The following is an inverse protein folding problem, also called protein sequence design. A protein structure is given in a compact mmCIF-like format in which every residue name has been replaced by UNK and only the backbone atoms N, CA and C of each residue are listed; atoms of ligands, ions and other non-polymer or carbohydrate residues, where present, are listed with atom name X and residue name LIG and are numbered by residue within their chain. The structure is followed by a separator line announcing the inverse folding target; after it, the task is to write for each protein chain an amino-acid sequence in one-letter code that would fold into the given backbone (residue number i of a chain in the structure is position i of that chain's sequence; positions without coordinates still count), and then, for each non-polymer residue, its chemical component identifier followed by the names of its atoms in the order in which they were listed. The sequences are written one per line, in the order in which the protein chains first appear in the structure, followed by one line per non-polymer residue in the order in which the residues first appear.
data_IF_673298653933
#
_entry.id   IF_673298653933
#
_cell.length_a   1.000
_cell.length_b   1.000
_cell.length_c   1.000
_cell.angle_alpha   90.00
_cell.angle_beta   90.00
_cell.angle_gamma   90.00
#
_symmetry.space_group_name_H-M   'P 1'
#
loop_
_entity.id
_entity.type
_entity.pdbx_description
1 polymer ?
#
# COMPACT_ATOMS: atom_id res chain seq x y z
N UNK A 1 -3.10 -16.41 9.31
CA UNK A 1 -2.29 -17.44 9.25
C UNK A 1 -1.69 -17.14 7.65
N UNK A 2 -0.56 -16.41 7.04
CA UNK A 2 -0.38 -16.90 6.16
C UNK A 2 0.75 -18.00 5.50
N UNK A 3 0.30 -18.15 5.09
CA UNK A 3 0.47 -19.71 4.61
C UNK A 3 1.64 -19.87 3.64
N UNK A 4 2.53 -19.10 4.18
CA UNK A 4 3.93 -18.99 3.32
C UNK A 4 4.56 -20.69 3.19
N UNK A 5 4.43 -20.97 1.84
CA UNK A 5 4.79 -22.63 1.87
C UNK A 5 6.32 -22.54 1.32
N UNK A 6 7.09 -23.15 2.10
CA UNK A 6 8.61 -23.39 1.98
C UNK A 6 9.50 -22.48 1.31
N UNK A 7 10.44 -22.06 2.00
CA UNK A 7 11.53 -21.23 2.07
C UNK A 7 12.46 -22.18 1.11
N UNK A 8 12.94 -22.27 -0.03
CA UNK A 8 13.96 -22.87 -0.98
C UNK A 8 14.25 -21.43 -0.89
N UNK A 9 15.66 -21.32 -0.53
CA UNK A 9 16.49 -20.24 -0.94
C UNK A 9 16.27 -19.28 -1.76
N UNK A 10 15.74 -18.33 -1.43
CA UNK A 10 15.73 -16.72 -2.58
C UNK A 10 14.40 -16.33 -2.90
N UNK A 11 13.27 -16.83 -2.78
CA UNK A 11 12.09 -16.12 -3.85
C UNK A 11 10.74 -16.92 -2.92
N UNK A 12 10.24 -15.73 -2.29
CA UNK A 12 8.53 -15.89 -1.53
C UNK A 12 7.54 -16.41 -2.87
N UNK A 13 7.39 -17.80 -2.80
CA UNK A 13 6.09 -17.82 -4.12
C UNK A 13 4.72 -17.23 -3.10
N UNK A 14 3.84 -16.45 -4.32
CA UNK A 14 2.53 -16.32 -3.62
C UNK A 14 1.29 -17.23 -4.94
N UNK A 15 0.60 -17.71 -3.73
CA UNK A 15 -0.16 -18.37 -4.65
C UNK A 15 -1.83 -17.40 -4.41
N UNK A 16 -2.87 -18.01 -5.71
CA UNK A 16 -3.73 -17.69 -5.75
C UNK A 16 -5.02 -18.43 -4.39
N UNK A 17 -5.26 -17.08 -3.91
CA UNK A 17 -6.17 -17.33 -2.63
C UNK A 17 -7.63 -17.75 -2.57
N UNK A 18 -7.85 -17.19 -4.11
CA UNK A 18 -9.48 -17.92 -4.45
C UNK A 18 -9.44 -19.71 -4.92
N UNK A 19 -8.06 -20.08 -5.36
CA UNK A 19 -8.06 -21.52 -5.14
C UNK A 19 -7.05 -22.32 -4.26
N UNK A 20 -6.35 -21.56 -3.10
CA UNK A 20 -6.68 -22.21 -2.21
C UNK A 20 -7.71 -22.40 -1.05
N UNK A 21 -9.20 -21.44 -1.02
CA UNK A 21 -10.13 -21.47 -0.81
C UNK A 21 -11.06 -22.67 -1.11
N UNK A 22 -10.61 -23.24 -2.23
CA UNK A 22 -10.81 -24.81 -2.49
C UNK A 22 -9.90 -25.77 -3.00
N UNK A 23 -8.99 -25.10 -2.07
CA UNK A 23 -7.80 -26.31 -1.78
C UNK A 23 -6.77 -26.76 -3.00
N UNK A 24 -6.94 -25.48 -4.20
CA UNK A 24 -6.08 -25.67 -5.41
C UNK A 24 -4.71 -24.59 -5.08
N UNK A 25 -3.12 -25.40 -5.42
CA UNK A 25 -2.23 -24.60 -5.42
C UNK A 25 -1.81 -23.98 -6.57
N UNK A 26 -2.26 -23.17 -7.01
CA UNK A 26 -2.24 -22.41 -8.17
C UNK A 26 -0.88 -21.05 -7.45
N UNK A 27 -0.02 -21.03 -8.42
CA UNK A 27 1.07 -19.82 -8.66
C UNK A 27 -0.20 -18.70 -8.81
N UNK A 28 0.07 -17.56 -7.93
CA UNK A 28 -0.46 -16.24 -8.39
C UNK A 28 0.31 -15.49 -9.90
N UNK A 29 1.38 -15.76 -10.01
CA UNK A 29 1.93 -15.19 -10.93
C UNK A 29 1.32 -15.89 -12.29
N UNK A 30 0.38 -14.76 -13.29
CA UNK A 30 -0.15 -15.20 -14.84
C UNK A 30 -1.75 -16.28 -14.54
N UNK A 31 -1.91 -16.18 -13.29
CA UNK A 31 -3.09 -16.92 -12.77
C UNK A 31 -4.20 -15.88 -12.99
N UNK A 32 -4.13 -15.09 -13.26
CA UNK A 32 -5.91 -13.86 -12.79
C UNK A 32 -6.73 -14.10 -13.63
N UNK A 33 -6.47 -14.13 -15.15
CA UNK A 33 -7.32 -15.09 -16.27
C UNK A 33 -7.75 -16.27 -16.65
N UNK A 34 -6.78 -17.05 -15.87
CA UNK A 34 -6.89 -18.78 -16.13
C UNK A 34 -7.52 -18.66 -15.02
N UNK A 35 -7.78 -18.65 -13.94
CA UNK A 35 -8.37 -18.63 -12.55
C UNK A 35 -9.83 -19.81 -12.49
N UNK A 36 -10.13 -20.56 -12.26
CA UNK A 36 -11.28 -21.58 -12.69
C UNK A 36 -12.13 -20.74 -11.33
N UNK A 37 -11.56 -20.44 -10.49
CA UNK A 37 -12.61 -19.89 -9.24
C UNK A 37 -12.51 -18.15 -9.46
N UNK A 38 -11.88 -17.42 -10.38
CA UNK A 38 -12.46 -15.97 -10.66
C UNK A 38 -13.53 -15.74 -10.43
N UNK A 39 -14.59 -16.55 -10.95
CA UNK A 39 -15.91 -16.06 -10.58
C UNK A 39 -16.97 -16.93 -9.63
N UNK A 40 -15.84 -17.25 -8.61
CA UNK A 40 -16.72 -18.24 -7.21
C UNK A 40 -17.16 -17.16 -6.28
N UNK A 41 -18.26 -17.26 -6.26
CA UNK A 41 -19.48 -16.63 -4.91
C UNK A 41 -19.51 -17.19 -3.50
N UNK A 42 -18.64 -18.01 -3.31
CA UNK A 42 -19.04 -18.90 -2.06
C UNK A 42 -18.45 -17.50 -0.47
N UNK A 43 -18.91 -17.67 0.36
CA UNK A 43 -18.63 -16.96 1.49
C UNK A 43 -16.98 -16.41 1.46
N UNK A 44 -16.02 -17.79 1.17
CA UNK A 44 -14.22 -17.48 1.24
C UNK A 44 -14.29 -16.70 0.08
N UNK A 45 -14.53 -16.54 -1.08
CA UNK A 45 -13.91 -15.70 -1.90
C UNK A 45 -14.37 -14.76 -2.20
N UNK A 46 -15.85 -13.99 -1.96
CA UNK A 46 -16.68 -12.91 -1.27
C UNK A 46 -15.63 -12.22 -0.63
N UNK A 47 -14.70 -13.11 0.90
CA UNK A 47 -14.38 -11.99 1.73
C UNK A 47 -13.00 -11.85 1.16
N UNK A 48 -12.11 -12.52 0.27
CA UNK A 48 -11.10 -12.59 -0.68
C UNK A 48 -11.07 -11.02 -1.47
N UNK A 49 -12.42 -10.83 -2.08
CA UNK A 49 -12.74 -9.69 -3.13
C UNK A 49 -12.73 -8.49 -2.27
N UNK A 50 -13.40 -8.76 -0.74
CA UNK A 50 -13.69 -7.85 -0.07
C UNK A 50 -12.59 -6.83 0.31
N UNK A 51 -11.53 -8.21 1.16
CA UNK A 51 -10.06 -7.90 1.40
C UNK A 51 -9.19 -7.24 -0.14
N UNK A 52 -9.72 -7.69 -0.73
CA UNK A 52 -8.86 -6.67 -2.43
C UNK A 52 -9.23 -5.46 -2.40
N UNK A 53 -10.72 -5.23 -2.21
CA UNK A 53 -11.19 -3.73 -2.89
C UNK A 53 -10.62 -3.07 -1.41
N UNK A 54 -10.79 -3.81 -0.12
CA UNK A 54 -10.12 -2.53 1.28
C UNK A 54 -8.57 -2.12 1.19
N UNK A 55 -7.71 -3.33 0.55
CA UNK A 55 -6.52 -3.13 0.13
C UNK A 55 -6.13 -2.06 -0.76
N UNK A 56 -7.05 -1.80 -2.03
CA UNK A 56 -7.18 -0.89 -2.66
C UNK A 56 -7.31 0.68 -2.54
N UNK A 57 -8.30 0.90 -1.06
CA UNK A 57 -8.87 1.94 -1.04
C UNK A 57 -7.92 2.38 0.34
N UNK A 58 -6.95 1.53 0.88
CA UNK A 58 -5.96 1.81 1.75
C UNK A 58 -4.96 2.56 0.78
N UNK A 59 -4.23 1.46 -0.18
CA UNK A 59 -3.15 2.62 -0.80
C UNK A 59 -3.88 3.83 -1.44
N UNK A 60 -4.58 3.89 -1.68
CA UNK A 60 -5.10 5.20 -2.18
C UNK A 60 -5.29 6.95 -1.54
N UNK A 61 -5.45 6.13 -0.45
CA UNK A 61 -5.55 7.01 1.30
C UNK A 61 -3.97 7.42 1.47
N UNK A 62 -3.46 6.34 1.44
CA UNK A 62 -1.84 6.60 1.51
C UNK A 62 -1.14 7.38 1.01
N UNK A 63 -1.45 7.43 -0.59
CA UNK A 63 -1.20 8.03 -1.65
C UNK A 63 -1.66 9.53 -1.46
N UNK A 64 -2.81 9.98 -1.08
CA UNK A 64 -3.22 10.90 -0.64
C UNK A 64 -2.95 11.62 0.60
N UNK A 65 -2.52 10.79 1.88
CA UNK A 65 -1.71 11.71 2.40
C UNK A 65 0.13 11.79 2.67
N UNK A 66 0.17 11.17 1.31
CA UNK A 66 1.71 11.21 1.35
C UNK A 66 1.60 12.28 0.41
N UNK A 67 0.95 12.96 -0.72
CA UNK A 67 0.88 13.80 -1.35
C UNK A 67 0.46 14.95 -0.45
N UNK A 68 -0.26 15.37 0.59
CA UNK A 68 -0.99 16.51 1.55
C UNK A 68 0.51 16.98 2.13
N UNK A 69 0.98 15.72 2.40
CA UNK A 69 2.68 16.15 3.48
C UNK A 69 3.46 17.03 2.89
N UNK A 70 3.79 16.14 1.31
CA UNK A 70 4.55 16.89 0.51
C UNK A 70 3.85 18.15 0.08
N UNK A 71 2.97 18.75 0.30
CA UNK A 71 2.06 20.06 -0.56
C UNK A 71 2.63 20.63 1.17
N UNK A 72 2.76 20.28 2.25
CA UNK A 72 2.85 21.08 3.34
C UNK A 72 4.40 21.57 3.34
N UNK A 73 5.57 20.21 3.48
CA UNK A 73 6.64 20.74 3.40
C UNK A 73 7.03 21.95 2.39
N UNK A 74 6.75 21.91 1.33
CA UNK A 74 7.11 23.03 -0.13
C UNK A 74 6.39 24.60 0.28
N UNK A 75 5.56 24.53 1.63
CA UNK A 75 5.13 26.03 1.91
C UNK A 75 6.35 25.98 3.15
N UNK A 76 6.81 25.15 4.49
CA UNK A 76 7.27 25.51 5.31
C UNK A 76 9.67 26.26 4.54
N UNK A 77 9.38 25.19 3.78
CA UNK A 77 10.72 25.67 2.91
C UNK A 77 10.85 27.40 2.13
N UNK A 78 9.42 27.41 1.74
CA UNK A 78 8.90 28.77 1.79
C UNK A 78 8.79 30.03 2.24
N UNK A 79 8.27 29.38 3.73
CA UNK A 79 8.11 30.12 4.83
C UNK A 79 9.31 30.49 5.87
N UNK A 80 10.54 29.60 5.72
CA UNK A 80 12.42 29.53 5.95
C UNK A 80 12.92 30.29 4.81
N UNK A 81 12.66 30.54 4.20
CA UNK A 81 12.87 31.28 3.11
C UNK A 81 12.96 33.04 3.26
N UNK A 82 11.42 33.01 3.37
CA UNK A 82 10.97 34.67 3.76
C UNK A 82 11.33 34.79 5.25
N UNK A 83 11.19 33.96 6.01
CA UNK A 83 11.83 34.21 7.25
C UNK A 83 13.04 34.94 7.77
N UNK A 84 14.32 34.62 7.09
CA UNK A 84 15.59 34.69 6.78
C UNK A 84 16.09 36.33 6.43
N UNK A 85 14.82 36.64 5.58
CA UNK A 85 14.62 38.25 4.99
C UNK A 85 14.33 39.60 6.36
N UNK A 86 13.99 38.94 7.38
CA UNK A 86 13.41 39.61 7.98
C UNK A 86 14.13 39.81 9.48
N UNK A 87 14.92 38.91 9.63
CA UNK A 87 15.94 38.78 10.77
C UNK A 87 17.40 39.52 10.89
N UNK A 88 17.36 40.60 9.99
CA UNK A 88 18.79 41.73 9.93
C UNK A 88 18.55 42.31 10.92
N UNK A 89 17.44 42.49 12.07
CA UNK A 89 17.63 43.65 13.06
C UNK A 89 18.06 42.90 14.45
N UNK A 90 19.35 43.60 14.71
CA UNK A 90 19.84 43.28 15.89
C UNK A 90 19.05 43.29 17.36
N UNK A 91 18.77 42.95 17.95
CA UNK A 91 18.12 42.53 19.40
C UNK A 91 19.69 42.33 20.24
N UNK A 92 20.00 43.89 20.94
CA UNK A 92 20.91 43.27 21.97
C UNK A 92 20.15 43.15 23.21
N UNK A 93 19.84 41.70 23.72
CA UNK A 93 19.66 41.53 25.27
C UNK A 93 20.57 42.51 26.13
N UNK A 94 20.26 43.74 26.64
CA UNK A 94 20.75 44.18 28.13
C UNK A 94 20.45 43.45 29.24
#
# INVERSE_FOLDING_TARGET
MRKLREVNCNKRVYYCQRCLNHNRLEPRKNHKCDCIYANCTCNKCILVEKRRMLNIQLHELEEIADNEINDIEDIDDNYNKIGNKIKGGKFIFL
#
